data_IF_646188554535
#
_entry.id   IF_646188554535
#
_cell.length_a   1.000
_cell.length_b   1.000
_cell.length_c   1.000
_cell.angle_alpha   90.00
_cell.angle_beta   90.00
_cell.angle_gamma   90.00
#
_symmetry.space_group_name_H-M   'P 1'
#
loop_
_entity.id
_entity.type
_entity.pdbx_description
1 polymer ?
#
# COMPACT_ATOMS: atom_id res chain seq x y z
N UNK A 1 -11.05 14.91 -15.05
CA UNK A 1 -11.93 14.00 -14.51
C UNK A 1 -11.77 12.36 -13.71
N UNK A 2 -11.43 12.50 -12.72
CA UNK A 2 -11.52 11.55 -11.83
C UNK A 2 -12.36 10.22 -12.22
N UNK A 3 -12.19 9.10 -12.65
CA UNK A 3 -12.48 7.82 -12.45
C UNK A 3 -13.45 7.35 -11.78
N UNK A 4 -15.01 7.58 -12.02
CA UNK A 4 -15.86 7.47 -10.53
C UNK A 4 -15.94 5.95 -10.61
N UNK A 5 -15.59 4.66 -11.29
CA UNK A 5 -15.65 3.31 -11.64
C UNK A 5 -14.18 2.97 -10.61
N UNK A 6 -12.96 3.74 -10.79
CA UNK A 6 -11.41 3.43 -10.39
C UNK A 6 -12.32 2.87 -8.75
N UNK A 7 -11.23 1.73 -8.60
CA UNK A 7 -10.93 1.33 -7.45
C UNK A 7 -9.67 1.67 -6.84
N UNK A 8 -9.42 2.48 -5.85
CA UNK A 8 -8.39 2.71 -5.27
C UNK A 8 -7.93 1.51 -3.38
N UNK A 9 -7.21 1.23 -3.69
CA UNK A 9 -6.75 0.73 -2.18
C UNK A 9 -5.38 1.33 -1.55
N UNK A 10 -5.79 1.32 -0.37
CA UNK A 10 -4.91 1.65 0.54
C UNK A 10 -4.62 0.77 1.76
N UNK A 11 -3.11 0.23 2.02
CA UNK A 11 -2.71 -0.63 2.60
C UNK A 11 -1.65 0.44 3.79
N UNK A 12 -1.90 -0.16 4.69
CA UNK A 12 -1.33 0.47 5.86
C UNK A 12 -0.68 -0.91 6.73
N UNK A 13 0.46 -0.66 6.70
CA UNK A 13 1.57 -1.89 7.62
C UNK A 13 2.10 -1.13 8.62
N UNK A 14 2.07 -1.52 9.84
CA UNK A 14 3.01 -1.79 10.49
C UNK A 14 4.00 -2.94 10.88
N UNK A 15 5.10 -1.79 10.71
CA UNK A 15 6.64 -2.15 9.90
C UNK A 15 7.57 -2.77 11.62
N UNK A 16 8.17 -3.77 11.36
CA UNK A 16 9.42 -4.13 11.91
C UNK A 16 10.57 -3.52 11.53
N UNK A 17 10.88 -2.14 11.96
CA UNK A 17 11.83 -1.44 11.58
C UNK A 17 13.34 -1.80 11.68
N UNK A 18 13.51 -2.95 12.21
CA UNK A 18 15.16 -3.74 12.45
C UNK A 18 14.76 -4.49 11.04
N UNK A 19 13.85 -4.37 9.78
CA UNK A 19 13.85 -5.57 8.91
C UNK A 19 13.40 -4.76 7.83
N UNK A 20 13.53 -3.31 7.76
CA UNK A 20 13.43 -2.19 6.36
C UNK A 20 13.76 -3.04 5.25
N UNK A 21 14.72 -4.01 5.01
CA UNK A 21 15.54 -3.83 3.44
C UNK A 21 14.26 -5.40 3.48
N UNK A 22 13.77 -5.73 4.17
CA UNK A 22 12.80 -6.72 3.86
C UNK A 22 11.96 -6.93 3.18
N UNK A 23 10.90 -5.81 4.20
CA UNK A 23 9.92 -5.35 3.59
C UNK A 23 10.17 -4.04 1.99
N UNK A 24 11.11 -3.54 1.87
CA UNK A 24 11.19 -3.22 0.82
C UNK A 24 11.01 -4.29 -0.81
N UNK A 25 11.85 -5.40 -0.26
CA UNK A 25 11.45 -6.59 -1.33
C UNK A 25 10.51 -6.82 -1.51
N UNK A 26 10.18 -7.07 -0.24
CA UNK A 26 8.17 -7.24 -0.47
C UNK A 26 7.65 -6.43 -1.25
N UNK A 27 7.93 -5.26 -0.93
CA UNK A 27 6.90 -3.94 -1.96
C UNK A 27 7.13 -4.35 -2.97
N UNK A 28 8.47 -4.41 -4.04
CA UNK A 28 9.26 -4.41 -4.83
C UNK A 28 8.15 -5.39 -6.24
N UNK A 29 8.33 -6.51 -5.05
CA UNK A 29 7.05 -7.46 -5.60
C UNK A 29 6.01 -7.61 -6.28
N UNK A 30 5.17 -6.43 -5.52
CA UNK A 30 3.64 -6.62 -5.12
C UNK A 30 3.29 -5.14 -6.28
N UNK A 31 4.55 -4.37 -6.42
CA UNK A 31 4.14 -3.41 -7.75
C UNK A 31 4.35 -3.95 -8.69
N UNK A 32 5.52 -4.63 -8.95
CA UNK A 32 5.44 -5.48 -10.22
C UNK A 32 3.74 -6.30 -10.27
N UNK A 33 3.54 -7.31 -9.38
CA UNK A 33 1.94 -8.03 -9.48
C UNK A 33 1.70 -7.00 -10.00
N UNK A 34 1.04 -6.25 -9.06
CA UNK A 34 -0.07 -5.32 -9.34
C UNK A 34 -0.03 -4.68 -10.80
N UNK A 35 1.06 -4.04 -11.39
CA UNK A 35 1.00 -3.77 -12.75
C UNK A 35 1.12 -4.93 -13.47
N UNK A 36 1.41 -5.74 -13.60
CA UNK A 36 1.36 -7.17 -14.53
C UNK A 36 0.01 -7.54 -14.81
N UNK A 37 -0.99 -7.61 -13.82
CA UNK A 37 -2.10 -7.72 -13.60
C UNK A 37 -3.37 -6.64 -14.22
N UNK A 38 -2.93 -5.50 -14.40
CA UNK A 38 -3.51 -4.18 -14.83
C UNK A 38 -4.06 -3.25 -13.73
N UNK A 39 -3.19 -3.17 -12.75
CA UNK A 39 -3.06 -2.03 -11.75
C UNK A 39 -2.46 -0.93 -11.97
N UNK A 40 -2.35 0.22 -11.63
CA UNK A 40 -1.79 1.20 -11.47
C UNK A 40 -1.23 1.22 -9.93
N UNK A 41 0.33 1.10 -9.69
CA UNK A 41 0.75 1.48 -8.52
C UNK A 41 1.34 2.70 -8.37
N UNK A 42 0.80 3.29 -7.15
CA UNK A 42 1.56 4.79 -6.91
C UNK A 42 2.43 4.51 -5.76
N UNK A 43 2.53 3.14 -5.42
CA UNK A 43 4.16 3.04 -4.75
C UNK A 43 3.76 2.85 -3.31
N UNK A 44 4.93 2.21 -2.84
CA UNK A 44 5.34 2.22 -1.39
C UNK A 44 5.78 3.47 -0.46
N UNK A 45 5.41 3.42 0.08
CA UNK A 45 6.05 4.98 1.13
C UNK A 45 6.75 4.30 2.34
N UNK A 46 7.55 4.72 3.06
CA UNK A 46 8.18 4.48 4.22
C UNK A 46 7.86 5.45 5.03
N UNK A 47 7.83 5.05 6.10
CA UNK A 47 7.52 6.34 7.39
C UNK A 47 9.21 7.30 7.84
N UNK A 48 8.96 8.68 7.76
CA UNK A 48 10.31 9.80 7.63
C UNK A 48 9.53 10.70 8.60
N UNK A 49 10.44 11.20 9.41
CA UNK A 49 10.18 12.23 10.43
C UNK A 49 9.25 13.63 9.70
N UNK A 50 8.42 14.25 10.03
CA UNK A 50 7.75 14.76 9.63
C UNK A 50 9.02 16.29 9.34
N UNK A 51 8.84 17.02 8.36
CA UNK A 51 9.50 18.47 8.07
C UNK A 51 9.58 19.74 9.15
N UNK A 52 10.57 19.82 8.87
CA UNK A 52 10.43 20.88 9.88
C UNK A 52 9.38 21.91 9.32
N UNK A 53 8.69 22.52 10.45
CA UNK A 53 7.76 23.67 10.33
C UNK A 53 6.21 22.92 9.63
N UNK A 54 6.28 21.74 9.88
CA UNK A 54 4.95 20.91 9.60
C UNK A 54 4.43 21.00 10.96
N UNK A 55 3.45 21.93 10.72
CA UNK A 55 3.07 22.19 12.33
C UNK A 55 1.52 21.25 11.68
N UNK A 56 0.64 21.79 12.65
CA UNK A 56 -0.69 20.62 13.24
C UNK A 56 -1.80 21.95 12.86
N UNK A 57 -2.50 21.87 11.20
CA UNK A 57 -3.44 22.96 11.49
C UNK A 57 -4.43 22.94 12.03
N UNK A 58 -4.73 21.96 12.61
CA UNK A 58 -6.34 21.99 13.58
C UNK A 58 -5.90 21.26 15.10
N UNK A 59 -5.26 21.94 15.85
CA UNK A 59 -4.62 21.31 17.21
C UNK A 59 -5.84 20.54 17.51
N UNK A 60 -5.41 19.68 18.37
CA UNK A 60 -6.89 19.52 18.89
C UNK A 60 -7.99 18.12 18.32
N UNK A 61 -7.63 18.26 17.15
CA UNK A 61 -8.34 17.19 16.29
C UNK A 61 -7.20 16.68 15.01
N UNK A 62 -5.91 16.80 14.78
CA UNK A 62 -5.53 16.47 14.23
C UNK A 62 -4.01 15.85 14.97
N UNK A 63 -2.83 14.55 14.82
CA UNK A 63 -2.09 14.95 15.12
C UNK A 63 -0.60 13.89 13.99
N UNK A 64 0.25 13.89 14.56
CA UNK A 64 1.38 12.91 13.12
C UNK A 64 0.93 11.34 13.90
N UNK A 65 1.02 10.53 12.65
CA UNK A 65 0.88 9.37 13.18
C UNK A 65 1.81 8.37 14.07
N UNK A 66 1.89 7.36 13.71
CA UNK A 66 2.96 6.71 14.58
C UNK A 66 3.87 6.58 13.15
N UNK A 67 5.39 6.41 13.96
CA UNK A 67 6.45 6.59 13.13
C UNK A 67 7.14 5.26 12.12
N UNK A 68 6.04 3.70 12.65
CA UNK A 68 6.12 2.93 12.36
C UNK A 68 5.21 2.12 11.14
N UNK A 69 5.11 3.29 10.51
CA UNK A 69 3.76 2.77 9.60
C UNK A 69 4.27 2.79 8.64
N UNK A 70 4.52 2.01 6.85
CA UNK A 70 4.38 2.52 5.46
C UNK A 70 3.32 2.12 4.75
N UNK A 71 2.99 2.92 4.02
CA UNK A 71 1.64 2.53 2.99
C UNK A 71 1.73 1.95 1.81
N UNK A 72 1.10 1.54 1.31
CA UNK A 72 0.92 1.24 -0.02
C UNK A 72 -0.58 1.70 -1.04
N UNK A 73 -0.62 2.43 -1.97
CA UNK A 73 -1.30 2.56 -2.66
C UNK A 73 -1.32 2.46 -4.46
N UNK A 74 -3.00 1.66 -4.55
CA UNK A 74 -2.67 1.50 -5.94
C UNK A 74 -4.42 1.33 -6.33
N UNK A 75 -4.64 1.76 -7.66
CA UNK A 75 -5.69 2.01 -8.58
C UNK A 75 -5.56 1.05 -9.59
N UNK A 76 -7.00 0.32 -9.91
CA UNK A 76 -7.75 -0.76 -10.86
C UNK A 76 -8.66 0.04 -11.51
N UNK A 77 -8.95 0.13 -13.03
CA UNK A 77 -9.62 1.22 -13.33
C UNK A 77 -11.44 0.74 -12.84
N UNK A 78 -12.17 -0.56 -12.65
CA UNK A 78 -12.72 -1.06 -11.80
C UNK A 78 -13.15 -2.15 -11.13
N UNK A 79 -14.09 -2.44 -10.38
CA UNK A 79 -14.41 -4.03 -9.80
C UNK A 79 -13.87 -4.81 -10.71
N UNK A 80 -14.34 -5.16 -11.89
CA UNK A 80 -14.30 -6.59 -13.05
C UNK A 80 -12.47 -6.52 -12.75
N UNK A 81 -11.98 -5.61 -13.31
CA UNK A 81 -10.19 -5.54 -13.18
C UNK A 81 -9.53 -5.61 -11.78
N UNK A 82 -10.19 -5.16 -10.70
CA UNK A 82 -9.84 -5.52 -9.25
C UNK A 82 -9.76 -6.84 -9.42
N UNK A 83 -11.16 -7.45 -9.38
CA UNK A 83 -11.58 -9.34 -9.31
C UNK A 83 -10.47 -9.91 -10.22
N UNK A 84 -10.07 -9.94 -11.47
CA UNK A 84 -9.27 -10.37 -12.31
C UNK A 84 -8.07 -10.67 -11.62
N UNK A 85 -7.64 -9.20 -11.17
CA UNK A 85 -6.06 -9.48 -10.78
C UNK A 85 -5.98 -10.06 -9.45
N UNK A 86 -7.08 -10.53 -8.74
CA UNK A 86 -7.46 -11.38 -7.57
C UNK A 86 -6.95 -12.63 -7.78
N UNK A 87 -7.26 -12.82 -8.80
CA UNK A 87 -7.57 -14.41 -9.55
C UNK A 87 -6.38 -14.69 -9.90
N UNK A 88 -6.05 -13.91 -10.68
CA UNK A 88 -4.57 -14.51 -11.46
C UNK A 88 -3.37 -13.89 -10.54
N UNK A 89 -3.03 -13.13 -9.54
CA UNK A 89 -1.95 -13.17 -9.09
C UNK A 89 -1.73 -14.06 -7.93
N UNK A 90 -3.25 -15.17 -7.42
CA UNK A 90 -3.05 -16.43 -6.54
C UNK A 90 -2.20 -17.32 -6.91
N UNK A 91 -1.84 -17.40 -8.89
CA UNK A 91 -1.28 -18.95 -9.07
C UNK A 91 0.17 -17.91 -9.49
N UNK A 92 0.02 -16.63 -9.37
CA UNK A 92 2.09 -15.86 -9.32
C UNK A 92 2.93 -16.79 -8.24
N UNK A 93 4.25 -16.84 -8.80
CA UNK A 93 4.74 -17.54 -8.53
C UNK A 93 5.81 -16.21 -7.27
N UNK A 94 5.61 -15.66 -7.41
CA UNK A 94 6.30 -13.94 -6.62
C UNK A 94 5.50 -13.95 -5.45
N UNK A 95 3.95 -14.02 -5.47
CA UNK A 95 3.45 -14.14 -4.64
C UNK A 95 3.46 -15.51 -3.48
N UNK A 96 3.89 -16.18 -3.75
CA UNK A 96 4.37 -17.17 -2.48
C UNK A 96 5.73 -16.80 -2.34
N UNK A 97 6.76 -16.09 -2.75
CA UNK A 97 7.89 -16.13 -2.13
C UNK A 97 7.84 -14.91 -1.51
N UNK A 98 7.22 -13.77 -2.23
CA UNK A 98 6.76 -12.22 -1.15
C UNK A 98 6.12 -12.93 0.52
N UNK A 99 5.27 -14.03 0.08
CA UNK A 99 4.28 -14.48 1.60
C UNK A 99 5.44 -14.84 2.22
N UNK A 100 6.78 -15.77 2.19
CA UNK A 100 7.43 -16.40 2.59
C UNK A 100 8.66 -15.41 3.52
N UNK A 101 8.98 -14.11 2.36
CA UNK A 101 9.62 -13.73 3.22
C UNK A 101 9.41 -12.76 4.47
N UNK A 102 8.01 -12.56 4.36
CA UNK A 102 7.03 -12.53 5.50
C UNK A 102 7.41 -12.80 6.55
N UNK A 103 7.19 -14.33 6.24
CA UNK A 103 6.86 -15.60 7.57
C UNK A 103 8.57 -15.58 7.97
N UNK A 104 9.75 -15.60 6.92
CA UNK A 104 10.89 -15.74 7.50
C UNK A 104 11.63 -14.39 8.29
N UNK A 105 10.96 -12.91 8.06
CA UNK A 105 11.38 -12.02 8.73
C UNK A 105 10.90 -11.20 9.89
N UNK A 106 9.51 -11.81 9.19
CA UNK A 106 8.06 -10.61 10.39
C UNK A 106 8.62 -9.25 9.92
N UNK A 107 8.84 -8.83 8.65
CA UNK A 107 9.14 -7.54 8.07
C UNK A 107 7.82 -6.34 8.44
N UNK A 108 6.33 -7.25 8.61
CA UNK A 108 5.82 -6.62 9.34
C UNK A 108 4.17 -7.38 10.31
N UNK A 109 4.10 -6.75 11.15
CA UNK A 109 3.34 -7.42 11.89
C UNK A 109 1.79 -7.47 12.29
N UNK A 110 1.33 -6.30 11.15
CA UNK A 110 -0.31 -6.05 10.82
C UNK A 110 -0.53 -5.25 9.93
N UNK A 111 -1.51 -4.98 9.20
CA UNK A 111 -1.67 -4.52 8.18
C UNK A 111 -3.61 -4.43 7.99
N UNK A 112 -3.79 -3.02 7.35
CA UNK A 112 -4.90 -3.00 7.31
C UNK A 112 -5.52 -2.52 6.11
N UNK A 113 -6.36 -2.41 5.27
CA UNK A 113 -7.01 -1.79 4.10
C UNK A 113 -7.48 -1.40 4.02
N UNK A 114 -7.93 -0.17 3.20
CA UNK A 114 -8.91 0.64 3.02
C UNK A 114 -9.11 0.23 1.73
N UNK A 115 -9.86 0.42 1.20
CA UNK A 115 -10.89 0.73 -0.14
C UNK A 115 -11.58 2.31 -0.63
N UNK A 116 -11.17 2.95 -1.70
CA UNK A 116 -11.20 4.30 -1.44
C UNK A 116 -11.72 4.16 -3.19
N UNK A 117 -12.32 5.88 -3.27
CA UNK A 117 -13.19 6.34 -4.43
C UNK A 117 -12.54 7.65 -4.60
N UNK A 118 -12.36 8.23 -5.41
CA UNK A 118 -11.84 9.69 -5.63
C UNK A 118 -13.13 10.41 -5.29
N UNK A 119 -12.79 11.16 -5.01
CA UNK A 119 -13.39 12.77 -4.18
C UNK A 119 -13.80 13.20 -5.92
N UNK A 120 -15.11 13.75 -6.71
CA UNK A 120 -15.11 14.21 -8.14
C UNK A 120 -14.97 15.61 -7.69
N UNK A 121 -14.29 16.25 -8.72
CA UNK A 121 -13.51 17.50 -8.84
C UNK A 121 -15.26 18.11 -9.27
N UNK A 122 -15.36 19.01 -8.82
CA UNK A 122 -16.71 20.12 -9.12
C UNK A 122 -16.44 20.58 -10.94
#
# INVERSE_FOLDING_TARGET
MANSKAVTCQIRYTLNLNKLSAFESYARTWMMLIERYGGTHHGYFLPRAAPDGAEISFPGLGNDGPGDVAVAMFTFPDEQSYRRYRQMVKTAPERQSAAALVRETRCFTRYERLFLKPVQRA
#
